data_IF_421897251547
#
_entry.id   IF_421897251547
#
_cell.length_a   1.000
_cell.length_b   1.000
_cell.length_c   1.000
_cell.angle_alpha   90.00
_cell.angle_beta   90.00
_cell.angle_gamma   90.00
#
_symmetry.space_group_name_H-M   'P 1'
#
loop_
_entity.id
_entity.type
_entity.pdbx_description
1 polymer ?
#
# COMPACT_ATOMS: atom_id res chain seq x y z
N UNK A 1 13.31 11.09 52.29
CA UNK A 1 12.28 10.96 51.45
C UNK A 1 13.16 10.52 50.32
N UNK A 2 12.65 9.38 49.73
CA UNK A 2 12.79 8.92 48.13
C UNK A 2 11.94 9.70 47.34
N UNK A 3 12.59 9.94 46.42
CA UNK A 3 12.12 10.29 44.92
C UNK A 3 11.50 9.14 44.10
N UNK A 4 10.58 8.93 44.03
CA UNK A 4 10.37 7.95 42.90
C UNK A 4 10.65 8.26 42.07
N UNK A 5 11.64 8.14 41.06
CA UNK A 5 11.68 8.84 39.76
C UNK A 5 10.69 7.86 39.12
N UNK A 6 9.33 8.60 38.37
CA UNK A 6 8.77 8.11 37.57
C UNK A 6 9.66 7.73 36.06
N UNK A 7 9.49 6.10 36.16
CA UNK A 7 10.50 6.09 34.29
C UNK A 7 9.67 6.85 33.81
N UNK A 8 10.32 8.09 33.25
CA UNK A 8 10.21 8.33 31.79
C UNK A 8 10.22 7.34 30.89
N UNK A 9 9.36 7.14 30.67
CA UNK A 9 9.10 6.22 29.32
C UNK A 9 10.13 6.39 28.03
N UNK A 10 11.15 6.38 27.84
CA UNK A 10 11.54 6.60 26.77
C UNK A 10 10.74 6.56 25.41
N UNK A 11 9.87 7.31 25.01
CA UNK A 11 9.25 6.82 23.79
C UNK A 11 10.12 7.26 22.30
N UNK A 12 11.27 5.88 22.08
CA UNK A 12 12.66 5.90 21.36
C UNK A 12 11.38 4.44 20.74
N UNK A 13 10.18 3.89 20.79
CA UNK A 13 9.81 3.06 19.63
C UNK A 13 9.86 4.14 18.13
N UNK A 14 10.68 3.06 17.78
CA UNK A 14 10.88 3.44 16.56
C UNK A 14 9.16 3.09 15.59
N UNK A 15 8.88 4.70 15.32
CA UNK A 15 7.92 4.46 14.64
C UNK A 15 7.52 3.27 13.43
N UNK A 16 6.60 2.81 13.81
CA UNK A 16 6.10 1.53 13.36
C UNK A 16 5.53 1.51 11.57
N UNK A 17 5.99 0.75 10.93
CA UNK A 17 5.33 0.65 9.45
C UNK A 17 3.40 0.83 9.71
N UNK A 18 3.55 0.38 10.66
CA UNK A 18 2.05 0.22 11.10
C UNK A 18 1.13 1.63 11.02
N UNK A 19 2.28 2.67 12.46
CA UNK A 19 2.11 3.98 12.27
C UNK A 19 1.97 4.89 10.72
N UNK A 20 2.94 4.25 9.92
CA UNK A 20 2.72 5.20 8.84
C UNK A 20 1.52 4.10 8.15
N UNK A 21 1.35 3.17 8.09
CA UNK A 21 0.31 2.74 7.52
C UNK A 21 -1.42 3.76 7.94
N UNK A 22 -1.67 3.87 9.24
CA UNK A 22 -2.45 4.42 9.58
C UNK A 22 -2.86 5.76 9.25
N UNK A 23 -1.05 6.69 9.24
CA UNK A 23 -1.57 7.37 8.76
C UNK A 23 -1.78 8.11 7.93
N UNK A 24 -1.29 7.15 6.60
CA UNK A 24 -1.77 7.13 4.89
C UNK A 24 -3.06 7.13 5.08
N UNK A 25 -3.76 6.49 5.46
CA UNK A 25 -5.53 5.80 5.62
C UNK A 25 -5.79 7.05 6.45
N UNK A 26 -5.92 7.77 7.11
CA UNK A 26 -6.25 9.31 7.96
C UNK A 26 -5.47 9.80 6.39
N UNK A 27 -5.14 10.11 5.99
CA UNK A 27 -4.58 10.76 5.10
C UNK A 27 -5.72 11.04 3.62
N UNK A 28 -6.16 9.50 3.09
CA UNK A 28 -6.69 8.89 2.02
C UNK A 28 -8.17 9.42 2.53
N UNK A 29 -8.33 9.21 3.72
CA UNK A 29 -10.01 9.59 4.29
C UNK A 29 -10.53 11.10 3.78
N UNK A 30 -8.86 12.00 4.38
CA UNK A 30 -9.41 13.40 3.86
C UNK A 30 -8.91 13.65 2.65
N UNK A 31 -9.07 12.87 1.43
CA UNK A 31 -8.64 12.99 0.45
C UNK A 31 -7.27 13.59 0.10
N UNK A 32 -6.40 13.29 0.69
CA UNK A 32 -4.95 13.40 0.55
C UNK A 32 -4.11 11.75 0.21
N UNK A 33 -3.49 12.07 -1.45
CA UNK A 33 -2.70 10.42 -1.26
C UNK A 33 -1.75 11.03 -1.14
N UNK A 34 -0.43 9.80 -1.65
CA UNK A 34 0.82 9.66 -1.25
C UNK A 34 1.33 8.99 -2.42
N UNK A 35 2.04 9.68 -3.77
CA UNK A 35 2.16 8.30 -4.44
C UNK A 35 3.87 8.83 -5.26
N UNK A 36 4.25 7.74 -5.90
CA UNK A 36 5.52 7.71 -6.45
C UNK A 36 5.80 8.37 -7.89
N UNK A 37 5.98 8.84 -8.12
CA UNK A 37 5.89 10.02 -9.54
C UNK A 37 7.27 9.77 -9.89
N UNK A 38 8.09 9.60 -11.16
CA UNK A 38 9.16 9.98 -11.33
C UNK A 38 10.33 9.50 -10.51
N UNK A 39 10.58 8.93 -9.63
CA UNK A 39 11.68 8.56 -8.85
C UNK A 39 11.17 9.71 -7.70
N UNK A 40 10.08 10.04 -7.26
CA UNK A 40 9.62 11.33 -6.12
C UNK A 40 8.43 11.07 -5.44
N UNK A 41 8.31 10.88 -4.10
CA UNK A 41 6.90 11.04 -3.31
C UNK A 41 6.53 12.13 -3.56
N UNK A 42 4.98 12.28 -4.45
CA UNK A 42 4.58 13.39 -4.45
C UNK A 42 3.27 13.23 -3.76
N UNK A 43 2.86 14.29 -2.91
CA UNK A 43 1.21 14.16 -2.22
C UNK A 43 0.30 14.99 -2.94
N UNK A 44 -0.63 14.67 -3.31
CA UNK A 44 -1.88 14.87 -4.16
C UNK A 44 -3.51 14.82 -3.29
N UNK A 45 -3.41 16.56 -3.66
CA UNK A 45 -5.10 16.08 -2.73
C UNK A 45 -6.22 16.88 -3.72
N UNK A 46 -6.88 16.04 -3.61
CA UNK A 46 -8.41 16.18 -4.85
C UNK A 46 -9.58 16.76 -3.56
N UNK A 47 -10.26 17.78 -3.61
CA UNK A 47 -10.83 18.58 -2.94
C UNK A 47 -10.79 17.53 -1.17
N UNK A 48 -9.89 18.49 -0.84
CA UNK A 48 -9.36 18.06 0.29
C UNK A 48 -10.38 18.19 1.72
N UNK A 49 -10.72 17.28 2.80
CA UNK A 49 -11.96 17.63 3.96
C UNK A 49 -10.65 18.19 4.53
N UNK A 50 -10.55 19.74 4.77
CA UNK A 50 -9.41 20.45 5.61
C UNK A 50 -9.62 20.13 7.30
N UNK A 51 -11.16 20.24 7.60
CA UNK A 51 -11.68 19.28 9.13
C UNK A 51 -10.99 18.21 9.63
N UNK A 52 -10.77 17.06 8.33
CA UNK A 52 -10.12 16.42 8.72
C UNK A 52 -8.47 16.10 8.38
N UNK A 53 -8.40 16.85 7.75
CA UNK A 53 -6.71 16.66 7.48
C UNK A 53 -5.75 17.77 8.44
N UNK A 54 -6.23 18.86 8.53
CA UNK A 54 -5.86 20.04 9.22
C UNK A 54 -5.58 19.31 10.74
N UNK A 55 -6.19 18.51 11.40
CA UNK A 55 -5.70 18.25 12.76
C UNK A 55 -4.13 17.37 13.00
N UNK A 56 -4.33 16.00 11.39
CA UNK A 56 -2.97 15.24 11.14
C UNK A 56 -2.37 15.83 11.11
N UNK A 57 -2.44 16.57 10.31
CA UNK A 57 -1.18 17.17 8.76
C UNK A 57 0.33 17.74 9.97
N UNK A 58 0.16 17.66 11.00
CA UNK A 58 1.79 17.39 11.80
C UNK A 58 2.21 16.51 11.92
N UNK A 59 1.68 15.18 11.71
CA UNK A 59 2.01 14.29 11.70
C UNK A 59 2.89 13.95 9.97
N UNK A 60 2.97 14.54 9.54
CA UNK A 60 3.90 14.41 8.24
C UNK A 60 5.55 15.17 8.77
N UNK A 61 5.63 15.87 9.64
CA UNK A 61 6.54 16.40 10.50
C UNK A 61 7.46 15.46 10.88
N UNK A 62 6.37 14.48 11.92
CA UNK A 62 6.73 13.85 12.76
C UNK A 62 7.06 12.32 12.03
N UNK A 63 6.71 11.94 11.27
CA UNK A 63 6.85 10.70 10.68
C UNK A 63 8.08 11.16 9.70
N UNK A 64 8.19 12.03 8.77
CA UNK A 64 9.20 12.18 7.58
C UNK A 64 8.98 12.08 6.47
N UNK A 65 9.46 12.53 5.67
CA UNK A 65 9.17 11.99 4.36
C UNK A 65 9.86 10.88 3.70
N UNK A 66 11.19 10.91 4.18
CA UNK A 66 11.70 9.59 3.94
C UNK A 66 11.63 8.37 4.58
N UNK A 67 10.57 8.42 5.46
CA UNK A 67 9.70 6.65 5.91
C UNK A 67 8.40 6.52 5.00
N UNK A 68 7.68 8.34 5.16
CA UNK A 68 6.52 7.84 4.13
C UNK A 68 7.02 7.43 2.60
N UNK A 69 8.03 7.74 2.46
CA UNK A 69 8.80 7.42 1.07
C UNK A 69 9.35 6.01 1.13
N UNK A 70 9.52 5.73 1.88
CA UNK A 70 10.25 4.25 1.92
C UNK A 70 9.19 3.07 2.26
N UNK A 71 7.93 3.52 2.82
CA UNK A 71 6.74 2.68 2.75
C UNK A 71 6.15 2.48 1.80
N UNK A 72 5.70 4.04 1.12
CA UNK A 72 4.83 4.15 -0.64
C UNK A 72 5.30 3.03 -1.20
N UNK A 73 7.44 3.04 -1.52
CA UNK A 73 7.60 2.23 -2.54
C UNK A 73 7.87 1.05 -2.35
N UNK A 74 7.51 0.60 -0.78
CA UNK A 74 7.35 -0.87 -0.56
C UNK A 74 5.70 -1.48 -0.57
N UNK A 75 4.70 -0.36 -1.04
CA UNK A 75 3.52 -0.93 -1.39
C UNK A 75 3.24 -1.22 -2.58
N UNK A 76 4.14 -0.06 -3.64
CA UNK A 76 3.34 -0.13 -5.02
C UNK A 76 4.66 -1.21 -5.32
N UNK A 77 5.70 -1.58 -4.89
CA UNK A 77 6.32 -2.56 -5.24
C UNK A 77 5.30 -4.13 -4.96
N UNK A 78 4.94 -3.94 -3.75
CA UNK A 78 3.94 -5.18 -3.49
C UNK A 78 2.79 -5.68 -4.24
N UNK A 79 2.24 -3.90 -4.67
CA UNK A 79 1.16 -4.12 -5.51
C UNK A 79 1.45 -4.74 -7.11
N UNK A 80 2.59 -3.97 -7.66
CA UNK A 80 3.11 -4.59 -9.05
C UNK A 80 3.59 -6.15 -8.82
N UNK A 81 3.89 -6.51 -7.72
CA UNK A 81 4.02 -8.60 -7.68
C UNK A 81 2.51 -8.76 -7.64
N UNK A 82 1.82 -8.35 -6.99
CA UNK A 82 0.70 -8.76 -6.89
C UNK A 82 -0.41 -9.33 -8.58
N UNK A 83 -0.34 -7.98 -9.01
CA UNK A 83 -0.36 -7.87 -10.71
C UNK A 83 0.02 -8.96 -11.57
N UNK A 84 1.40 -8.57 -11.27
CA UNK A 84 2.49 -9.65 -11.84
C UNK A 84 1.64 -11.05 -11.94
N UNK A 85 1.22 -11.83 -10.75
CA UNK A 85 0.79 -12.73 -10.45
C UNK A 85 -0.44 -12.84 -10.72
N UNK A 86 -1.11 -11.84 -11.04
CA UNK A 86 -2.70 -12.21 -11.64
C UNK A 86 -2.77 -12.45 -12.90
N UNK A 87 -1.93 -11.48 -13.74
CA UNK A 87 -1.72 -11.60 -15.33
C UNK A 87 -1.39 -12.52 -15.41
N UNK A 88 -0.16 -13.31 -14.86
CA UNK A 88 -0.05 -15.00 -15.50
C UNK A 88 -0.63 -16.26 -14.55
N UNK A 89 -1.26 -15.51 -13.78
CA UNK A 89 -2.35 -16.84 -13.38
C UNK A 89 -3.75 -16.73 -14.72
N UNK A 90 -4.30 -15.40 -15.05
CA UNK A 90 -4.94 -15.27 -16.06
C UNK A 90 -4.78 -15.81 -17.31
N UNK A 91 -3.32 -15.78 -17.85
CA UNK A 91 -2.23 -16.23 -18.77
C UNK A 91 -2.40 -18.36 -19.04
N UNK A 92 -2.32 -18.86 -18.02
CA UNK A 92 -2.66 -19.93 -17.24
C UNK A 92 -3.74 -20.95 -17.09
N UNK A 93 -4.93 -20.32 -16.97
CA UNK A 93 -6.58 -20.62 -16.97
C UNK A 93 -6.77 -20.28 -18.65
N UNK A 94 -6.47 -19.67 -19.51
CA UNK A 94 -6.63 -19.10 -20.77
C UNK A 94 -6.27 -19.96 -21.24
N UNK A 95 -4.69 -20.63 -21.25
CA UNK A 95 -4.21 -21.83 -22.05
C UNK A 95 -4.89 -23.22 -22.12
N UNK A 96 -5.67 -23.10 -20.14
CA UNK A 96 -5.94 -24.78 -19.75
C UNK A 96 -7.15 -25.01 -20.59
N UNK A 97 -8.23 -23.70 -20.57
CA UNK A 97 -9.49 -23.28 -21.36
C UNK A 97 -9.66 -24.16 -22.50
N UNK A 98 -8.50 -22.97 -23.58
CA UNK A 98 -8.10 -23.87 -25.13
C UNK A 98 -7.54 -25.34 -24.79
N UNK A 99 -6.93 -25.66 -24.26
CA UNK A 99 -6.57 -27.10 -24.51
C UNK A 99 -7.84 -27.83 -23.97
N UNK A 100 -8.59 -27.53 -22.58
CA UNK A 100 -10.27 -28.36 -22.87
C UNK A 100 -11.00 -27.83 -23.93
N UNK A 101 -10.65 -27.37 -24.44
CA UNK A 101 -11.65 -26.81 -25.76
C UNK A 101 -11.47 -27.94 -26.85
N UNK A 102 -9.81 -27.51 -26.70
CA UNK A 102 -9.42 -28.56 -28.48
C UNK A 102 -9.43 -30.08 -28.25
N UNK A 103 -9.34 -30.65 -26.77
CA UNK A 103 -9.78 -31.79 -26.41
C UNK A 103 -10.98 -32.20 -26.66
N UNK A 104 -12.22 -31.61 -26.24
CA UNK A 104 -13.15 -31.78 -26.23
C UNK A 104 -13.60 -32.14 -28.01
N UNK A 105 -12.85 -31.34 -28.63
CA UNK A 105 -13.42 -31.26 -30.18
C UNK A 105 -12.65 -32.52 -30.79
N UNK A 106 -11.46 -32.78 -30.16
CA UNK A 106 -11.04 -34.23 -30.87
C UNK A 106 -11.44 -35.41 -30.86
N UNK A 107 -12.72 -35.16 -29.73
CA UNK A 107 -13.10 -36.65 -29.14
C UNK A 107 -14.60 -36.57 -29.58
N UNK A 108 -14.87 -35.91 -30.51
CA UNK A 108 -15.84 -35.98 -31.95
C UNK A 108 -15.73 -36.19 -33.14
N UNK A 109 -14.83 -36.77 -33.29
CA UNK A 109 -14.92 -37.44 -34.99
C UNK A 109 -14.95 -38.31 -35.12
N UNK A 110 -16.35 -39.03 -35.37
CA UNK A 110 -16.86 -40.48 -35.34
C UNK A 110 -16.08 -40.83 -37.39
N UNK A 111 -15.45 -41.78 -37.16
CA UNK A 111 -14.99 -43.18 -37.97
C UNK A 111 -15.97 -43.58 -38.88
#
# INVERSE_FOLDING_TARGET
MAYKATAYTDLSEPLTDDAVAEFLDLARSANVTFEILHDRLHMRMVNPDWTMWSPIRHLLDEIGQERIEAFVRGETAAQEAVERSALASADRLHLAVETMRGVRVARELPG
#
